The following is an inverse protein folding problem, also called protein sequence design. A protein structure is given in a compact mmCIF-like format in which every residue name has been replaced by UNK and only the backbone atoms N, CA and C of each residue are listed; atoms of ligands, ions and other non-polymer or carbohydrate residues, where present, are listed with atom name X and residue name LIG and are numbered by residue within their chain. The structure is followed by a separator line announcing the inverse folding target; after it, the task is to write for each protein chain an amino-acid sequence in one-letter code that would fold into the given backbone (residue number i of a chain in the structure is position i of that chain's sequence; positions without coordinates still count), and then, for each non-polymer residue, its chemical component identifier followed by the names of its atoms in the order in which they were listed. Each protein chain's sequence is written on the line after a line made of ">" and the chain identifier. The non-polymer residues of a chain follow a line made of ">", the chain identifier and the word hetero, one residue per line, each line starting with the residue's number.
data_IF_098087592165
#
_entry.id   IF_098087592165
#
_cell.length_a   1.000
_cell.length_b   1.000
_cell.length_c   1.000
_cell.angle_alpha   90.00
_cell.angle_beta   90.00
_cell.angle_gamma   90.00
#
_symmetry.space_group_name_H-M   'P 1'
#
loop_
_entity.id
_entity.type
_entity.pdbx_description
1 polymer ?
#
# COMPACT_ATOMS: atom_id res chain seq x y z
N UNK A 1 -7.80 -19.02 -8.69
CA UNK A 1 -8.01 -17.82 -7.61
C UNK A 1 -6.64 -17.42 -6.96
N UNK A 2 -5.46 -16.81 -7.78
CA UNK A 2 -4.39 -16.46 -7.19
C UNK A 2 -3.96 -15.39 -7.21
N UNK A 3 -4.46 -14.11 -8.30
CA UNK A 3 -3.97 -13.06 -8.26
C UNK A 3 -4.34 -11.71 -7.36
N UNK A 4 -5.81 -11.56 -7.90
CA UNK A 4 -7.03 -10.90 -7.51
C UNK A 4 -7.51 -10.84 -5.98
N UNK A 5 -7.46 -11.94 -5.52
CA UNK A 5 -7.42 -12.02 -3.93
C UNK A 5 -6.20 -11.38 -2.97
N UNK A 6 -5.10 -11.47 -3.65
CA UNK A 6 -3.79 -10.77 -3.30
C UNK A 6 -3.75 -9.14 -3.34
N UNK A 7 -4.57 -8.63 -4.25
CA UNK A 7 -4.02 -7.09 -4.68
C UNK A 7 -5.25 -6.74 -3.61
N UNK A 8 -6.74 -7.06 -3.34
CA UNK A 8 -7.44 -7.13 -2.68
C UNK A 8 -6.99 -6.97 -0.96
N UNK A 9 -6.29 -7.43 -0.88
CA UNK A 9 -5.51 -7.95 0.76
C UNK A 9 -4.73 -6.99 0.98
N UNK A 10 -3.57 -6.57 0.07
CA UNK A 10 -3.08 -5.41 0.29
C UNK A 10 -3.08 -4.16 0.22
N UNK A 11 -4.49 -3.74 -0.77
CA UNK A 11 -5.44 -2.80 -1.05
C UNK A 11 -6.08 -2.43 0.33
N UNK A 12 -6.15 -3.66 0.98
CA UNK A 12 -6.81 -3.64 2.26
C UNK A 12 -5.94 -2.62 3.36
N UNK A 13 -4.51 -3.31 3.45
CA UNK A 13 -3.99 -3.37 4.46
C UNK A 13 -3.49 -1.76 3.77
N UNK A 14 -3.19 -1.59 3.19
CA UNK A 14 -2.92 0.64 2.69
C UNK A 14 -4.03 0.88 3.24
N UNK A 15 -4.83 0.38 3.15
CA UNK A 15 -6.10 1.83 3.13
C UNK A 15 -6.65 1.88 4.06
N UNK A 16 -6.40 0.67 5.48
CA UNK A 16 -7.11 0.92 6.69
C UNK A 16 -5.47 1.30 7.66
N UNK A 17 -4.24 1.48 7.27
CA UNK A 17 -3.62 2.05 8.01
C UNK A 17 -3.15 0.96 9.19
N UNK A 18 -3.65 -0.40 9.11
CA UNK A 18 -3.87 -1.51 10.79
C UNK A 18 -2.68 -2.00 10.48
N UNK A 19 -2.05 -1.83 11.50
CA UNK A 19 -0.50 -2.68 12.37
C UNK A 19 -1.49 -3.81 13.14
N UNK A 20 -0.51 -4.68 12.46
CA UNK A 20 -0.36 -6.23 13.00
C UNK A 20 0.39 -5.88 14.38
N UNK A 21 0.31 -6.17 15.67
CA UNK A 21 0.52 -5.38 16.99
C UNK A 21 1.98 -7.04 16.99
N UNK A 22 3.25 -7.25 16.96
CA UNK A 22 4.00 -8.06 17.92
C UNK A 22 5.50 -7.65 17.21
N UNK A 23 6.23 -8.03 18.36
CA UNK A 23 7.79 -7.37 18.59
C UNK A 23 8.41 -7.59 17.43
N UNK A 24 9.19 -6.53 16.77
CA UNK A 24 10.55 -6.55 15.63
C UNK A 24 9.73 -6.06 14.63
N UNK A 25 9.81 -4.58 14.43
CA UNK A 25 8.81 -3.87 14.17
C UNK A 25 9.47 -3.47 12.78
N UNK A 26 9.13 -4.24 11.23
CA UNK A 26 8.74 -3.96 10.14
C UNK A 26 7.33 -3.26 9.97
N UNK A 27 6.46 -2.90 10.49
CA UNK A 27 5.11 -2.52 9.95
C UNK A 27 4.97 -1.82 8.64
N UNK A 28 3.55 -1.69 8.26
CA UNK A 28 3.35 -0.54 6.73
C UNK A 28 2.79 0.61 7.27
N UNK A 29 3.97 1.15 8.01
CA UNK A 29 3.39 2.90 8.39
C UNK A 29 3.39 3.77 7.36
N UNK A 30 3.17 4.82 7.45
CA UNK A 30 3.01 5.89 6.68
C UNK A 30 4.78 6.36 6.25
N UNK A 31 5.67 5.94 6.89
CA UNK A 31 6.70 5.94 6.51
C UNK A 31 7.19 5.38 5.86
N UNK A 32 7.04 3.59 5.89
CA UNK A 32 7.66 3.05 4.72
C UNK A 32 6.47 2.78 3.60
N UNK A 33 5.05 3.33 3.34
CA UNK A 33 4.20 3.73 2.16
C UNK A 33 5.51 4.67 0.98
N UNK A 34 5.62 5.63 2.18
CA UNK A 34 6.55 7.01 1.91
C UNK A 34 8.01 6.70 1.27
N UNK A 35 8.69 5.59 1.82
CA UNK A 35 9.91 4.71 1.57
C UNK A 35 9.34 4.51 -0.47
N UNK A 36 8.34 3.34 -0.05
CA UNK A 36 8.19 2.71 -1.40
C UNK A 36 7.60 3.67 -2.53
N UNK A 37 7.11 4.37 -2.04
CA UNK A 37 6.36 5.94 -3.34
C UNK A 37 7.90 6.79 -3.64
N UNK A 38 8.53 6.90 -3.23
CA UNK A 38 9.95 6.98 -3.29
C UNK A 38 10.32 6.49 -4.05
N UNK A 39 10.75 5.13 -4.14
CA UNK A 39 11.52 4.25 -4.72
C UNK A 39 10.63 3.77 -6.16
N UNK A 40 9.40 3.99 -6.25
CA UNK A 40 8.92 3.50 -7.23
C UNK A 40 9.08 5.10 -8.40
N UNK A 41 8.87 6.09 -7.45
CA UNK A 41 9.19 7.21 -8.24
C UNK A 41 10.24 7.75 -9.06
N UNK A 42 11.56 7.03 -8.25
CA UNK A 42 13.09 7.60 -8.55
C UNK A 42 13.28 6.60 -9.68
N UNK A 43 12.03 5.33 -9.97
CA UNK A 43 13.08 4.52 -11.10
C UNK A 43 12.04 4.55 -11.99
N UNK A 44 10.28 4.96 -12.28
CA UNK A 44 10.37 5.94 -13.11
C UNK A 44 9.12 6.16 -13.53
N UNK A 45 8.79 7.20 -14.93
CA UNK A 45 8.28 8.02 -14.97
C UNK A 45 6.97 7.70 -14.55
N UNK A 46 5.95 7.19 -13.68
CA UNK A 46 4.95 6.58 -13.58
C UNK A 46 3.99 7.46 -13.05
N UNK A 47 4.30 8.79 -12.99
CA UNK A 47 2.85 9.54 -12.58
C UNK A 47 2.60 9.89 -11.38
N UNK A 48 3.02 9.11 -10.07
CA UNK A 48 2.95 9.08 -8.41
C UNK A 48 3.71 10.83 -8.31
N UNK A 49 4.43 11.03 -9.27
CA UNK A 49 5.21 12.75 -9.08
C UNK A 49 4.30 13.62 -8.33
N UNK A 50 4.62 13.81 -6.92
CA UNK A 50 3.76 14.67 -6.29
C UNK A 50 2.29 14.20 -5.54
N UNK A 51 2.13 12.76 -5.56
CA UNK A 51 0.95 12.12 -4.54
C UNK A 51 1.62 11.44 -3.73
N UNK A 52 1.21 11.26 -2.46
CA UNK A 52 1.38 11.41 -0.93
C UNK A 52 0.38 10.15 -0.83
N UNK A 53 0.90 9.29 0.47
CA UNK A 53 0.58 8.70 1.14
C UNK A 53 -0.90 8.28 1.60
N UNK A 54 -1.72 9.38 1.36
CA UNK A 54 -2.81 9.66 1.18
C UNK A 54 -3.57 9.08 0.12
N UNK A 55 -2.96 9.84 -1.22
CA UNK A 55 -3.35 9.43 -1.98
C UNK A 55 -3.47 7.90 -2.58
N UNK A 56 -2.58 6.95 -2.00
CA UNK A 56 -2.00 5.19 -2.48
C UNK A 56 -3.32 4.75 -1.10
N UNK A 57 -3.43 5.54 -0.17
CA UNK A 57 -4.81 5.00 0.86
C UNK A 57 -6.29 5.06 0.24
N UNK A 58 -6.29 6.03 -0.82
CA UNK A 58 -7.49 6.55 -1.11
C UNK A 58 -7.58 5.36 -2.24
N UNK A 59 -6.89 5.45 -3.28
CA UNK A 59 -6.64 4.27 -4.57
C UNK A 59 -6.84 3.41 -4.13
N UNK A 60 -6.08 2.29 -3.01
CA UNK A 60 -6.40 1.80 -2.43
C UNK A 60 -7.51 0.92 -1.88
N UNK A 61 -8.31 2.14 -1.38
CA UNK A 61 -9.65 2.20 -0.94
C UNK A 61 -11.10 1.93 -1.41
N UNK A 62 -10.60 2.53 -2.80
CA UNK A 62 -11.20 2.38 -4.06
C UNK A 62 -11.67 0.73 -4.88
N UNK A 63 -10.16 0.55 -4.84
CA UNK A 63 -9.79 -0.59 -5.28
C UNK A 63 -10.40 -1.73 -4.85
N UNK A 64 -10.00 -2.06 -3.31
CA UNK A 64 -10.89 -2.68 -2.44
C UNK A 64 -12.27 -3.03 -2.32
N UNK A 65 -12.97 -2.07 -2.45
CA UNK A 65 -14.53 -2.00 -2.26
C UNK A 65 -14.89 -2.21 -4.09
N UNK A 66 -14.25 -1.84 -4.87
CA UNK A 66 -14.49 -1.74 -6.51
C UNK A 66 -15.50 -0.05 -6.80
N UNK A 67 -16.36 -0.20 -7.24
CA UNK A 67 -17.22 0.72 -7.56
C UNK A 67 -17.65 1.68 -6.22
N UNK A 68 -17.21 2.70 -5.54
CA UNK A 68 -17.80 3.27 -4.28
C UNK A 68 -18.21 4.30 -4.01
N UNK A 69 -19.03 4.99 -3.44
CA UNK A 69 -19.57 5.70 -2.79
C UNK A 69 -18.66 6.69 -2.28
N UNK A 70 -18.69 7.98 -2.44
CA UNK A 70 -17.69 8.60 -1.65
C UNK A 70 -17.10 8.60 -0.31
N UNK A 71 -18.60 8.63 0.49
CA UNK A 71 -19.45 8.73 1.50
C UNK A 71 -18.98 7.68 2.57
N UNK A 72 -18.54 6.48 1.41
CA UNK A 72 -18.36 5.32 2.54
C UNK A 72 -16.42 5.20 2.17
N UNK A 73 -15.97 5.94 1.17
CA UNK A 73 -14.65 5.83 0.96
C UNK A 73 -13.89 7.09 2.14
N UNK A 74 -14.98 8.02 2.54
CA UNK A 74 -14.69 8.71 3.88
C UNK A 74 -14.38 8.17 4.88
N UNK A 75 -16.06 7.57 5.09
CA UNK A 75 -16.06 6.90 6.41
C UNK A 75 -14.92 5.90 6.68
N UNK A 76 -14.42 4.96 5.56
CA UNK A 76 -13.49 3.86 5.65
C UNK A 76 -12.10 4.43 5.63
N UNK A 77 -12.31 5.65 5.55
CA UNK A 77 -10.12 6.40 5.80
C UNK A 77 -10.08 7.12 6.98
N UNK A 78 -11.79 8.18 8.01
CA UNK A 78 -12.04 8.60 8.49
C UNK A 78 -11.49 10.07 8.39
N UNK A 79 -12.35 10.30 7.01
CA UNK A 79 -11.45 11.50 6.48
C UNK A 79 -12.87 12.18 6.28
N UNK A 80 -12.81 14.00 6.28
CA UNK A 80 -13.72 14.79 5.60
C UNK A 80 -13.79 14.21 4.32
N UNK A 81 -15.31 14.12 3.99
CA UNK A 81 -15.98 14.18 2.62
C UNK A 81 -15.47 14.80 1.61
N UNK A 82 -15.37 16.45 1.90
CA UNK A 82 -14.87 17.30 1.54
C UNK A 82 -12.72 17.26 0.48
N UNK A 83 -12.49 16.64 1.93
CA UNK A 83 -10.79 16.21 1.42
C UNK A 83 -10.76 15.15 0.61
N UNK A 84 -11.89 14.15 0.63
CA UNK A 84 -11.92 13.03 0.20
C UNK A 84 -11.91 13.80 -1.74
N UNK A 85 -12.83 14.24 -1.44
CA UNK A 85 -13.53 14.78 -2.84
C UNK A 85 -11.91 15.47 -3.76
N UNK A 86 -11.66 16.49 -3.11
CA UNK A 86 -10.19 16.74 -3.87
C UNK A 86 -9.46 15.74 -4.01
N UNK A 87 -8.71 15.06 -3.41
CA UNK A 87 -7.78 13.91 -3.66
C UNK A 87 -8.65 12.70 -4.73
N UNK A 88 -9.86 12.99 -4.96
CA UNK A 88 -10.02 12.16 -5.70
C UNK A 88 -10.31 12.63 -7.53
N UNK A 89 -10.71 14.52 -7.20
CA UNK A 89 -10.46 15.03 -8.31
C UNK A 89 -8.87 15.27 -8.96
N UNK A 90 -8.18 15.29 -7.88
CA UNK A 90 -6.30 15.62 -8.29
C UNK A 90 -6.73 14.15 -8.93
N UNK A 91 -6.98 12.91 -8.49
CA UNK A 91 -6.47 12.12 -9.24
C UNK A 91 -6.86 11.40 -9.92
N UNK A 92 -8.41 11.86 -10.46
CA UNK A 92 -9.13 11.72 -12.01
C UNK A 92 -8.24 12.49 -12.98
N UNK A 93 -7.47 14.33 -12.81
CA UNK A 93 -7.01 14.44 -13.65
C UNK A 93 -5.43 13.63 -14.32
N UNK A 94 -4.99 12.96 -13.14
CA UNK A 94 -3.65 12.02 -13.59
C UNK A 94 -4.53 10.35 -14.19
N UNK A 95 -5.92 10.75 -14.54
CA UNK A 95 -6.36 9.45 -14.90
C UNK A 95 -6.30 8.33 -14.09
N UNK A 96 -5.86 8.23 -12.81
CA UNK A 96 -5.84 6.89 -11.80
C UNK A 96 -7.45 6.94 -11.18
N UNK A 97 -8.60 7.44 -11.07
CA UNK A 97 -9.55 7.18 -10.58
C UNK A 97 -10.60 7.49 -11.82
N UNK A 98 -11.80 7.00 -12.09
CA UNK A 98 -12.98 7.69 -12.31
C UNK A 98 -13.82 8.46 -11.80
N UNK A 99 -14.62 9.13 -11.56
CA UNK A 99 -15.35 9.71 -10.66
C UNK A 99 -16.49 10.38 -11.56
N UNK A 100 -17.87 9.85 -10.67
CA UNK A 100 -19.07 10.44 -11.64
C UNK A 100 -20.13 11.41 -11.29
N UNK A 101 -19.38 12.20 -9.70
CA UNK A 101 -20.11 13.04 -8.63
C UNK A 101 -20.69 11.97 -7.51
N UNK A 102 -20.59 10.71 -7.83
CA UNK A 102 -20.84 10.19 -6.40
C UNK A 102 -20.48 8.51 -6.37
N UNK A 103 -20.15 7.99 -7.18
CA UNK A 103 -19.21 6.78 -7.11
C UNK A 103 -17.87 7.09 -7.92
N UNK A 104 -16.96 6.19 -7.14
CA UNK A 104 -15.52 6.51 -7.48
C UNK A 104 -15.06 4.79 -7.96
N UNK A 105 -14.37 4.87 -9.30
CA UNK A 105 -14.04 3.43 -9.64
C UNK A 105 -12.68 3.80 -9.96
N UNK A 106 -11.54 2.76 -10.09
CA UNK A 106 -10.08 2.51 -10.44
C UNK A 106 -10.36 2.37 -11.79
N UNK A 107 -9.50 3.36 -12.80
CA UNK A 107 -9.14 2.86 -13.76
C UNK A 107 -7.69 2.10 -14.04
N UNK A 108 -7.69 1.71 -14.99
CA UNK A 108 -6.58 0.20 -15.53
C UNK A 108 -5.10 0.89 -14.97
N UNK A 109 -5.34 2.10 -15.10
CA UNK A 109 -3.89 2.82 -15.10
C UNK A 109 -3.67 2.94 -13.26
N UNK A 110 -4.25 3.07 -12.19
CA UNK A 110 -4.56 3.57 -10.96
C UNK A 110 -4.48 2.10 -10.95
N UNK A 111 -5.40 0.56 -11.44
CA UNK A 111 -5.17 -0.59 -10.51
C UNK A 111 -3.48 -0.90 -10.97
N UNK A 112 -2.90 -0.49 -11.93
CA UNK A 112 -1.22 -0.51 -12.13
C UNK A 112 -0.51 -0.24 -11.37
N UNK A 113 -0.68 0.85 -11.16
CA UNK A 113 0.58 1.99 -10.12
C UNK A 113 0.47 0.73 -8.71
N UNK A 114 -1.46 0.35 -8.00
CA UNK A 114 -1.47 0.18 -6.83
C UNK A 114 -0.78 -1.13 -6.77
N UNK A 115 -0.45 -2.09 -8.00
CA UNK A 115 0.01 -3.47 -8.43
C UNK A 115 1.54 -3.05 -8.16
N UNK A 116 1.94 -2.10 -8.31
CA UNK A 116 3.55 -1.93 -8.41
C UNK A 116 3.65 -1.41 -6.68
N UNK A 117 2.52 -1.03 -5.98
CA UNK A 117 3.18 -0.53 -4.70
C UNK A 117 2.77 -1.77 -4.08
N UNK A 118 2.19 -2.90 -4.47
CA UNK A 118 1.87 -4.11 -4.00
C UNK A 118 2.83 -4.76 -3.80
N UNK A 119 3.65 -4.81 -5.05
CA UNK A 119 4.79 -5.60 -5.75
C UNK A 119 6.44 -5.22 -5.06
N UNK A 120 6.40 -3.82 -4.75
CA UNK A 120 7.26 -3.33 -4.09
C UNK A 120 6.72 -3.68 -2.14
N UNK A 121 5.90 -3.27 -1.95
CA UNK A 121 5.74 -4.11 -0.62
C UNK A 121 6.01 -5.45 0.14
N UNK A 122 5.92 -6.53 -1.07
CA UNK A 122 6.12 -7.33 -0.76
C UNK A 122 7.62 -8.45 -1.22
N UNK A 123 8.24 -7.00 -1.71
CA UNK A 123 9.62 -7.09 -1.96
C UNK A 123 10.15 -6.72 -0.84
N UNK A 124 9.89 -5.60 -0.19
CA UNK A 124 10.35 -5.36 0.97
C UNK A 124 10.09 -6.07 2.33
N UNK A 125 9.13 -6.40 2.17
CA UNK A 125 8.61 -8.00 3.14
C UNK A 125 8.92 -8.74 3.20
N UNK A 126 9.61 -9.31 1.81
CA UNK A 126 10.68 -11.05 1.97
C UNK A 126 12.54 -10.67 2.26
N UNK A 127 13.00 -9.08 1.83
CA UNK A 127 13.67 -8.85 2.23
C UNK A 127 14.02 -8.70 3.86
N UNK A 128 12.99 -8.17 4.46
CA UNK A 128 12.82 -8.16 6.14
C UNK A 128 13.09 -9.83 6.62
N UNK A 129 12.16 -10.61 6.12
CA UNK A 129 11.89 -12.39 6.61
C UNK A 129 13.14 -13.17 6.41
N UNK A 130 14.03 -12.62 4.91
CA UNK A 130 15.25 -12.87 4.77
C UNK A 130 16.27 -12.44 6.27
N UNK A 131 16.39 -11.11 5.82
CA UNK A 131 17.09 -11.12 6.75
C UNK A 131 17.18 -11.75 8.55
N UNK A 132 15.70 -11.36 9.04
CA UNK A 132 16.10 -12.58 9.89
C UNK A 132 15.92 -13.95 10.26
N UNK A 133 15.48 -14.55 9.33
CA UNK A 133 15.94 -16.13 8.90
C UNK A 133 17.44 -15.95 8.95
N UNK A 134 18.66 -15.25 8.49
CA UNK A 134 19.65 -15.28 8.26
C UNK A 134 20.40 -15.17 9.50
N UNK A 135 19.87 -13.97 10.48
CA UNK A 135 20.00 -13.69 11.98
C UNK A 135 20.03 -15.00 13.18
N UNK A 136 19.07 -15.68 12.24
CA UNK A 136 18.34 -17.35 13.60
C UNK A 136 19.18 -17.99 13.15
N UNK A 137 19.52 -18.41 12.14
CA UNK A 137 20.99 -19.37 11.42
C UNK A 137 21.70 -18.76 12.42
N UNK A 138 22.27 -17.57 12.13
CA UNK A 138 23.27 -17.81 13.14
C UNK A 138 23.27 -17.47 14.24
N UNK A 139 22.70 -17.40 14.82
CA UNK A 139 22.30 -17.32 16.54
C UNK A 139 22.46 -18.79 17.13
N UNK A 140 21.93 -20.10 15.84
CA UNK A 140 21.82 -21.19 16.32
C UNK A 140 22.80 -22.08 15.60
N UNK A 141 23.95 -21.49 15.06
CA UNK A 141 25.34 -21.45 14.55
C UNK A 141 26.14 -21.38 16.27
N UNK A 142 26.39 -20.25 16.22
CA UNK A 142 27.04 -19.55 17.44
C UNK A 142 26.74 -20.34 19.08
N UNK A 143 25.24 -21.05 18.47
CA UNK A 143 24.63 -21.70 20.16
C UNK A 143 25.49 -23.23 20.50
N UNK A 144 25.25 -23.51 18.84
CA UNK A 144 25.62 -25.05 19.04
C UNK A 144 27.31 -25.01 18.59
N UNK A 145 27.75 -23.97 18.43
CA UNK A 145 29.89 -24.34 18.57
C UNK A 145 30.28 -23.66 20.29
N UNK A 146 29.46 -23.29 20.79
CA UNK A 146 29.42 -22.83 22.48
C UNK A 146 29.10 -23.81 23.59
N UNK A 147 28.54 -25.45 22.91
CA UNK A 147 28.66 -26.65 23.50
C UNK A 147 29.34 -27.65 23.75
N UNK A 148 30.83 -27.00 23.32
CA UNK A 148 32.06 -27.90 23.99
C UNK A 148 32.91 -27.31 24.50
#
# INVERSE_FOLDING_TARGET
>A
MKNHDFYKQAASIMSEGRHRHAPGEYQHSPANLRRIMADIDIRGNNGLDGYDVSHVQLLAKVYEKGPVAVKLIAAGLGWDQEKVIEHIEDMEESNFLKYDGAICEVSEEGAVVLKMVADKMLEEDRFWLKQRLDLIEEILESASSSSV
#
